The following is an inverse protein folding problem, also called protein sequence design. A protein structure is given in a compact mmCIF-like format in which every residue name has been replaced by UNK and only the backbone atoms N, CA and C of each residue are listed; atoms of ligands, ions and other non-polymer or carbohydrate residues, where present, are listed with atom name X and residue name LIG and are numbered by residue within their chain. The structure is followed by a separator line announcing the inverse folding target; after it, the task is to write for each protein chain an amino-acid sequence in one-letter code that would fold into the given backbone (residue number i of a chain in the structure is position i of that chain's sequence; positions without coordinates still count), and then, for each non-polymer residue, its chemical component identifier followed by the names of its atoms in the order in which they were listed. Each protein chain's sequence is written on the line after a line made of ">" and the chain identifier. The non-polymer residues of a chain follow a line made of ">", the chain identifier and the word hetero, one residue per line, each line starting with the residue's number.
data_IF_134926103529
#
_entry.id   IF_134926103529
#
_cell.length_a   1.000
_cell.length_b   1.000
_cell.length_c   1.000
_cell.angle_alpha   90.00
_cell.angle_beta   90.00
_cell.angle_gamma   90.00
#
_symmetry.space_group_name_H-M   'P 1'
#
loop_
_entity.id
_entity.type
_entity.pdbx_description
1 polymer ?
#
# COMPACT_ATOMS: atom_id res chain seq x y z
N UNK A 1 -43.26 35.49 48.98
CA UNK A 1 -42.20 35.37 48.55
C UNK A 1 -42.04 33.56 48.54
N UNK A 2 -41.63 33.41 47.31
CA UNK A 2 -40.95 32.17 46.53
C UNK A 2 -40.77 30.80 47.38
N UNK A 3 -40.49 29.73 47.46
CA UNK A 3 -40.63 28.87 46.33
C UNK A 3 -40.45 27.56 46.86
N UNK A 4 -41.69 26.61 45.84
CA UNK A 4 -42.04 25.48 46.18
C UNK A 4 -40.54 24.45 45.19
N UNK A 5 -40.51 23.26 45.87
CA UNK A 5 -40.30 21.89 45.39
C UNK A 5 -39.63 20.95 46.11
N UNK A 6 -40.04 19.64 46.03
CA UNK A 6 -38.97 18.81 46.69
C UNK A 6 -38.00 17.93 45.24
N UNK A 7 -36.81 17.77 46.17
CA UNK A 7 -35.92 16.75 45.38
C UNK A 7 -36.78 14.70 44.97
N UNK A 8 -37.60 14.99 44.08
CA UNK A 8 -38.13 13.66 43.24
C UNK A 8 -36.83 13.46 42.26
N UNK A 9 -36.57 12.33 42.61
CA UNK A 9 -35.82 11.46 41.82
C UNK A 9 -35.64 11.57 39.82
N UNK A 10 -34.93 11.80 39.23
CA UNK A 10 -34.50 11.74 38.27
C UNK A 10 -33.44 11.17 37.36
N UNK A 11 -33.74 9.54 36.64
CA UNK A 11 -33.11 8.77 35.99
C UNK A 11 -32.49 9.48 34.83
N UNK A 12 -31.00 9.88 35.05
CA UNK A 12 -30.49 10.62 33.74
C UNK A 12 -29.58 9.14 33.13
N UNK A 13 -30.43 8.72 32.41
CA UNK A 13 -29.00 7.92 31.08
C UNK A 13 -28.45 8.87 30.77
N UNK A 14 -27.35 9.26 30.70
CA UNK A 14 -26.74 10.62 30.67
C UNK A 14 -25.66 9.92 29.94
N UNK A 15 -25.97 9.73 28.24
CA UNK A 15 -25.34 10.22 26.74
C UNK A 15 -23.73 10.77 27.21
N UNK A 16 -22.79 9.27 26.87
CA UNK A 16 -21.49 9.24 27.30
C UNK A 16 -21.01 8.81 25.40
N UNK A 17 -21.29 10.39 24.92
CA UNK A 17 -20.51 10.49 23.63
C UNK A 17 -21.01 9.59 22.09
N UNK A 18 -21.81 10.01 21.35
CA UNK A 18 -21.38 9.83 19.97
C UNK A 18 -20.01 10.10 20.14
N UNK A 19 -19.02 9.57 20.03
CA UNK A 19 -17.93 9.62 19.11
C UNK A 19 -17.91 10.28 17.53
N UNK A 20 -18.77 11.07 17.56
CA UNK A 20 -18.51 11.61 16.08
C UNK A 20 -17.09 11.34 15.69
N UNK A 21 -16.60 10.76 15.18
CA UNK A 21 -15.35 10.07 13.71
C UNK A 21 -15.38 11.53 13.35
N UNK A 22 -15.47 12.66 13.53
CA UNK A 22 -15.03 13.76 12.61
C UNK A 22 -13.76 13.92 12.17
N UNK A 23 -13.51 12.99 11.49
CA UNK A 23 -11.74 13.27 11.84
C UNK A 23 -10.94 12.98 10.10
N UNK A 24 -11.86 11.96 9.21
CA UNK A 24 -11.20 11.97 8.04
C UNK A 24 -11.95 11.95 7.15
N UNK A 25 -13.16 12.99 6.35
CA UNK A 25 -13.87 12.87 5.53
C UNK A 25 -13.44 13.31 4.35
N UNK A 26 -12.05 13.09 3.93
CA UNK A 26 -11.14 12.33 2.44
C UNK A 26 -10.13 11.28 2.41
N UNK A 27 -10.52 10.43 3.13
CA UNK A 27 -9.16 9.26 2.95
C UNK A 27 -9.73 8.69 1.67
N UNK A 28 -8.58 8.02 0.83
CA UNK A 28 -8.60 7.10 -0.44
C UNK A 28 -7.74 6.00 0.18
N UNK A 29 -8.72 5.26 0.29
CA UNK A 29 -8.26 3.77 0.50
C UNK A 29 -7.16 3.00 -0.76
N UNK A 30 -6.02 2.65 -0.61
CA UNK A 30 -5.47 1.63 -1.76
C UNK A 30 -4.96 0.14 -1.06
N UNK A 31 -5.92 -0.33 -1.47
CA UNK A 31 -5.48 -1.82 -0.97
C UNK A 31 -4.34 -2.57 -1.87
N UNK A 32 -3.55 -3.04 -1.35
CA UNK A 32 -2.50 -4.11 -2.09
C UNK A 32 -2.29 -4.84 -1.35
N UNK A 33 -1.44 -6.22 -2.43
CA UNK A 33 -0.58 -7.27 -1.82
C UNK A 33 1.12 -7.05 -2.07
N UNK A 34 1.39 -8.02 -1.28
CA UNK A 34 2.90 -8.23 -1.65
C UNK A 34 3.42 -9.94 -2.08
N UNK A 35 3.28 -10.12 -3.41
CA UNK A 35 3.12 -11.61 -3.56
C UNK A 35 4.46 -12.21 -3.46
N UNK A 36 5.55 -11.30 -3.97
CA UNK A 36 6.61 -11.87 -4.03
C UNK A 36 8.27 -11.42 -4.10
N UNK A 37 8.76 -11.35 -3.33
CA UNK A 37 10.23 -10.48 -3.14
C UNK A 37 11.50 -11.76 -4.03
N UNK A 38 12.37 -10.68 -4.80
CA UNK A 38 13.76 -11.77 -5.28
C UNK A 38 14.76 -10.81 -5.81
N UNK A 39 16.48 -11.41 -5.81
CA UNK A 39 17.67 -10.38 -6.36
C UNK A 39 17.48 -10.10 -7.43
N UNK A 40 17.09 -11.16 -8.52
CA UNK A 40 17.34 -10.80 -10.11
C UNK A 40 15.62 -11.11 -10.73
N UNK A 41 15.68 -9.49 -11.71
CA UNK A 41 14.68 -9.82 -12.45
C UNK A 41 14.99 -10.12 -14.01
N UNK A 42 13.68 -11.44 -14.30
CA UNK A 42 14.05 -11.46 -15.36
C UNK A 42 13.26 -10.93 -16.54
N UNK A 43 12.93 -10.31 -17.11
CA UNK A 43 12.26 -9.69 -18.22
C UNK A 43 11.55 -10.31 -19.10
N UNK A 44 12.35 -10.96 -19.98
CA UNK A 44 12.24 -11.55 -21.03
C UNK A 44 13.02 -13.27 -20.55
N UNK A 45 12.80 -14.07 -20.12
CA UNK A 45 13.64 -15.27 -20.00
C UNK A 45 13.36 -16.27 -21.34
N UNK A 46 12.43 -15.58 -22.00
CA UNK A 46 12.76 -16.51 -23.96
C UNK A 46 13.89 -15.97 -24.63
N UNK A 47 14.28 -14.73 -24.20
CA UNK A 47 15.00 -13.88 -24.91
C UNK A 47 16.48 -14.48 -25.37
N UNK A 48 16.84 -13.95 -26.51
CA UNK A 48 18.16 -13.56 -26.88
C UNK A 48 18.87 -12.61 -27.47
N UNK A 49 19.62 -11.76 -26.75
CA UNK A 49 20.33 -12.04 -25.38
C UNK A 49 19.38 -12.11 -24.64
N UNK A 50 19.48 -13.08 -23.44
CA UNK A 50 19.13 -13.25 -21.98
C UNK A 50 19.46 -12.44 -21.05
N UNK A 51 18.97 -11.38 -20.62
CA UNK A 51 19.07 -10.22 -19.64
C UNK A 51 18.61 -10.14 -18.27
N UNK A 52 18.60 -10.03 -17.43
CA UNK A 52 18.64 -9.83 -16.11
C UNK A 52 19.12 -9.11 -15.30
N UNK A 53 18.25 -8.18 -14.77
CA UNK A 53 18.52 -7.21 -14.20
C UNK A 53 18.63 -7.40 -12.41
N UNK A 54 19.87 -7.02 -11.89
CA UNK A 54 20.01 -7.18 -10.32
C UNK A 54 19.79 -6.20 -9.39
N UNK A 55 18.87 -6.73 -7.77
CA UNK A 55 18.28 -5.74 -7.41
C UNK A 55 19.96 -5.26 -6.56
N UNK A 56 21.23 -5.62 -6.77
CA UNK A 56 22.47 -5.27 -6.14
C UNK A 56 22.13 -5.46 -4.95
N UNK A 57 23.08 -4.80 -3.69
CA UNK A 57 22.71 -5.26 -2.24
C UNK A 57 21.49 -5.17 -1.98
N UNK A 58 20.45 -5.35 -2.39
CA UNK A 58 19.09 -5.21 -1.94
C UNK A 58 17.99 -6.57 -2.58
N UNK A 59 16.97 -6.25 -2.54
CA UNK A 59 15.52 -6.77 -2.99
C UNK A 59 14.71 -6.24 -3.93
N UNK A 60 14.45 -6.91 -4.92
CA UNK A 60 12.72 -6.08 -5.43
C UNK A 60 11.60 -6.93 -5.14
N UNK A 61 10.86 -6.13 -4.48
CA UNK A 61 9.44 -6.06 -3.43
C UNK A 61 8.49 -6.12 -4.68
N UNK A 62 7.46 -6.83 -4.83
CA UNK A 62 6.28 -6.92 -5.50
C UNK A 62 5.38 -6.47 -5.20
N UNK A 63 4.48 -5.43 -5.08
CA UNK A 63 3.24 -5.05 -4.76
C UNK A 63 2.52 -5.35 -5.50
N UNK A 64 1.24 -5.74 -5.75
CA UNK A 64 -0.26 -5.50 -6.63
C UNK A 64 -1.34 -4.70 -6.09
N UNK A 65 -1.54 -3.85 -6.68
CA UNK A 65 -2.46 -2.83 -6.50
C UNK A 65 -4.21 -2.90 -6.92
N UNK A 66 -4.65 -3.83 -5.83
CA UNK A 66 -5.71 -4.76 -6.02
C UNK A 66 -6.82 -3.68 -6.32
N UNK A 67 -7.19 -2.46 -5.09
CA UNK A 67 -8.37 -1.62 -5.78
C UNK A 67 -7.90 -0.41 -5.08
N UNK A 68 -8.51 0.91 -5.87
CA UNK A 68 -8.62 1.86 -4.82
C UNK A 68 -9.84 2.23 -4.67
N UNK A 69 -10.32 2.53 -3.69
CA UNK A 69 -11.92 3.12 -2.91
C UNK A 69 -11.61 4.79 -2.42
N UNK A 70 -12.34 5.46 -3.35
CA UNK A 70 -12.45 6.76 -2.81
C UNK A 70 -13.82 6.89 -3.12
N UNK A 71 -14.36 6.97 -1.61
CA UNK A 71 -16.13 6.51 -0.97
C UNK A 71 -16.31 7.35 -0.17
N UNK A 72 -15.25 8.12 0.23
CA UNK A 72 -15.75 8.97 1.32
C UNK A 72 -16.51 9.96 1.08
N UNK A 73 -17.31 10.73 2.83
CA UNK A 73 -18.20 11.61 2.65
C UNK A 73 -17.29 13.31 2.30
N UNK A 74 -16.78 13.32 1.20
CA UNK A 74 -16.43 14.97 0.82
C UNK A 74 -15.31 14.69 -0.02
N UNK A 75 -15.19 13.35 -0.63
CA UNK A 75 -14.30 12.40 -1.67
C UNK A 75 -13.90 13.75 -3.00
N UNK A 76 -13.24 13.99 -3.67
CA UNK A 76 -12.44 14.36 -4.68
C UNK A 76 -12.13 13.66 -5.63
N UNK A 77 -11.56 13.83 -6.80
CA UNK A 77 -11.53 12.85 -7.61
C UNK A 77 -9.95 12.94 -7.44
N UNK A 78 -9.40 11.71 -7.05
CA UNK A 78 -8.22 10.97 -7.12
C UNK A 78 -6.86 10.65 -8.36
N UNK A 79 -5.94 11.23 -8.48
CA UNK A 79 -4.99 10.99 -9.10
C UNK A 79 -4.15 10.15 -8.73
N UNK A 80 -4.23 8.60 -8.52
CA UNK A 80 -3.16 7.81 -8.60
C UNK A 80 -2.34 7.97 -9.21
N UNK A 81 -1.19 8.20 -9.14
CA UNK A 81 0.41 8.15 -9.19
C UNK A 81 1.33 7.20 -8.54
N UNK A 82 1.52 5.66 -9.18
CA UNK A 82 2.30 5.05 -8.69
C UNK A 82 3.55 5.20 -8.29
N UNK A 83 4.41 6.01 -9.11
CA UNK A 83 5.57 6.92 -8.69
C UNK A 83 5.90 7.86 -7.35
N UNK A 84 4.36 7.46 -6.31
CA UNK A 84 4.52 8.20 -4.64
C UNK A 84 4.62 6.87 -4.34
N UNK A 85 4.53 5.74 -4.44
CA UNK A 85 4.33 4.58 -3.56
C UNK A 85 6.11 4.16 -3.13
N UNK A 86 6.36 3.91 -2.25
CA UNK A 86 7.30 3.20 -1.82
C UNK A 86 7.38 2.70 -0.41
N UNK A 87 8.56 1.67 -0.61
CA UNK A 87 8.52 0.51 0.87
C UNK A 87 9.00 1.28 1.83
N UNK A 88 8.62 1.19 2.81
CA UNK A 88 9.16 1.53 4.32
C UNK A 88 9.96 0.20 5.35
N UNK A 89 11.12 0.05 5.19
CA UNK A 89 11.81 -0.01 6.63
C UNK A 89 13.07 -0.79 5.73
N UNK A 90 13.90 -1.14 7.35
CA UNK A 90 14.93 -1.86 7.55
C UNK A 90 15.24 -3.49 6.77
N UNK A 91 16.41 -3.80 6.62
CA UNK A 91 16.29 -5.32 6.80
C UNK A 91 15.34 -6.06 7.78
N UNK A 92 15.00 -5.80 8.79
CA UNK A 92 14.61 -6.66 9.45
C UNK A 92 12.96 -6.05 9.59
N UNK A 93 12.80 -5.65 8.39
CA UNK A 93 10.93 -4.94 8.69
C UNK A 93 10.87 -3.78 9.67
N UNK A 94 11.48 -2.81 10.20
CA UNK A 94 11.26 -2.12 11.19
C UNK A 94 11.21 -0.61 9.75
N UNK A 95 9.82 -0.21 10.17
CA UNK A 95 10.13 1.15 9.51
C UNK A 95 10.88 2.06 9.84
N UNK A 96 11.42 2.73 8.64
CA UNK A 96 12.59 3.83 8.83
C UNK A 96 11.89 5.18 8.06
N UNK A 97 11.81 5.85 9.55
CA UNK A 97 11.25 7.22 8.74
C UNK A 97 12.25 8.07 7.84
N UNK A 98 12.00 8.58 6.94
CA UNK A 98 12.48 9.39 5.68
C UNK A 98 13.81 9.04 4.47
N UNK A 99 13.22 7.44 4.49
CA UNK A 99 14.18 7.03 3.54
C UNK A 99 13.07 6.74 2.25
N UNK A 100 13.24 7.23 1.16
CA UNK A 100 13.09 6.84 0.15
C UNK A 100 13.49 5.82 -0.91
N UNK A 101 12.66 4.54 -0.90
CA UNK A 101 13.02 3.44 -1.64
C UNK A 101 12.91 4.00 -3.08
N UNK A 102 14.08 3.38 -3.89
CA UNK A 102 14.13 3.22 -5.32
C UNK A 102 12.96 2.79 -6.08
N UNK A 103 12.22 3.41 -6.86
CA UNK A 103 10.72 2.34 -7.61
C UNK A 103 11.45 2.71 -8.75
N UNK A 104 11.52 1.06 -9.09
CA UNK A 104 12.05 0.57 -10.45
C UNK A 104 11.19 0.14 -11.46
N UNK A 105 10.75 0.89 -12.15
CA UNK A 105 9.20 0.05 -12.89
C UNK A 105 10.18 -1.03 -14.05
N UNK A 106 9.87 -2.33 -13.45
CA UNK A 106 10.58 -2.75 -14.98
C UNK A 106 8.83 -3.60 -15.96
N UNK A 107 9.30 -3.84 -16.94
CA UNK A 107 8.42 -4.45 -17.98
C UNK A 107 7.38 -5.90 -17.43
N UNK A 108 6.69 -5.73 -16.95
CA UNK A 108 5.92 -6.64 -16.82
C UNK A 108 4.69 -6.33 -17.04
N UNK A 109 4.02 -7.44 -17.98
CA UNK A 109 2.38 -6.97 -18.10
C UNK A 109 1.62 -6.96 -16.51
N UNK A 110 0.90 -5.58 -16.81
CA UNK A 110 0.12 -4.90 -15.56
C UNK A 110 0.72 -4.24 -14.51
N UNK A 111 2.03 -3.59 -14.96
CA UNK A 111 2.52 -2.40 -14.31
C UNK A 111 1.40 -1.19 -14.08
N UNK A 112 1.42 -1.29 -12.50
CA UNK A 112 0.51 -0.03 -12.29
C UNK A 112 0.31 1.82 -12.93
N UNK A 113 -0.70 2.06 -13.41
CA UNK A 113 -0.48 3.18 -14.40
C UNK A 113 -1.31 4.30 -13.72
N UNK A 114 -0.37 5.83 -13.93
CA UNK A 114 -0.81 6.79 -13.64
C UNK A 114 -2.79 6.45 -14.02
N UNK A 115 -3.76 6.58 -12.99
CA UNK A 115 -5.05 6.49 -13.29
C UNK A 115 -5.89 7.79 -12.17
N UNK A 116 -6.63 8.72 -13.24
CA UNK A 116 -8.01 8.78 -12.48
C UNK A 116 -8.83 7.91 -11.87
N UNK A 117 -9.06 8.02 -10.40
CA UNK A 117 -9.88 7.51 -9.25
C UNK A 117 -11.25 8.12 -9.19
N UNK A 118 -12.45 8.72 -9.81
CA UNK A 118 -13.33 9.26 -9.95
C UNK A 118 -13.87 9.07 -8.46
N UNK A 119 -14.29 10.47 -7.60
CA UNK A 119 -14.68 10.70 -6.19
C UNK A 119 -16.50 9.49 -6.40
N UNK A 120 -16.30 8.53 -4.88
CA UNK A 120 -17.64 7.87 -4.90
C UNK A 120 -17.47 6.57 -5.71
N UNK A 121 -16.39 6.09 -6.24
CA UNK A 121 -16.23 4.88 -6.91
C UNK A 121 -14.89 4.16 -6.24
N UNK A 122 -15.27 3.14 -6.89
CA UNK A 122 -13.58 1.79 -6.12
C UNK A 122 -12.84 1.57 -7.89
N UNK A 123 -12.19 1.87 -8.03
CA UNK A 123 -11.39 1.48 -9.10
C UNK A 123 -10.95 0.18 -8.86
N UNK A 124 -10.69 -1.41 -9.57
CA UNK A 124 -9.97 -2.56 -9.15
C UNK A 124 -8.95 -2.30 -10.10
N UNK A 125 -8.04 -3.87 -9.72
CA UNK A 125 -6.80 -4.34 -10.38
C UNK A 125 -5.94 -3.20 -11.31
N UNK A 126 -5.51 -2.31 -10.00
CA UNK A 126 -4.70 -0.89 -10.93
C UNK A 126 -3.47 -1.96 -11.09
N UNK A 127 -2.85 -3.06 -11.53
CA UNK A 127 -1.40 -3.66 -12.05
C UNK A 127 -0.64 -3.48 -10.55
N UNK A 128 0.60 -3.81 -11.11
CA UNK A 128 1.77 -4.26 -9.99
C UNK A 128 2.63 -3.02 -10.06
N UNK A 129 3.51 -3.04 -9.15
CA UNK A 129 4.56 -1.88 -8.76
C UNK A 129 5.81 -2.85 -7.78
N UNK A 130 6.88 -2.47 -8.65
CA UNK A 130 7.89 -3.14 -8.29
C UNK A 130 8.97 -2.51 -7.81
N UNK A 131 9.70 -2.29 -6.28
CA UNK A 131 10.43 -1.32 -5.74
C UNK A 131 11.67 -1.74 -5.12
N UNK A 132 12.85 -1.44 -5.52
CA UNK A 132 14.47 -1.66 -5.19
C UNK A 132 14.08 -1.38 -3.59
N UNK A 133 14.70 -2.13 -2.73
CA UNK A 133 14.87 -1.94 -1.73
C UNK A 133 16.21 -2.46 -1.40
N UNK A 134 16.75 -1.68 -1.32
CA UNK A 134 18.46 -1.16 -0.63
C UNK A 134 18.83 -1.62 0.56
N UNK A 135 19.60 -2.38 1.29
CA UNK A 135 19.72 -3.43 2.39
C UNK A 135 21.31 -3.93 2.63
N UNK A 136 21.75 -3.62 3.75
CA UNK A 136 22.71 -4.11 3.98
C UNK A 136 22.66 -5.85 4.67
N UNK A 137 21.47 -6.22 5.15
CA UNK A 137 21.40 -7.97 4.71
C UNK A 137 20.21 -8.07 3.81
N UNK A 138 20.33 -8.26 2.53
CA UNK A 138 19.07 -8.80 1.71
C UNK A 138 18.52 -10.08 1.88
N UNK A 139 19.39 -11.20 2.93
CA UNK A 139 18.60 -12.40 2.88
C UNK A 139 17.55 -12.03 4.21
N UNK A 140 17.86 -11.25 5.14
CA UNK A 140 16.28 -11.21 5.69
C UNK A 140 15.23 -10.83 5.14
N UNK A 141 15.31 -10.07 3.93
CA UNK A 141 14.27 -9.99 2.86
C UNK A 141 13.61 -10.92 2.15
N UNK A 142 14.08 -11.87 2.45
CA UNK A 142 13.69 -12.84 1.37
C UNK A 142 11.95 -13.25 1.78
N UNK A 143 11.25 -13.44 2.98
CA UNK A 143 10.62 -13.56 3.35
C UNK A 143 9.50 -12.51 4.26
N UNK A 144 10.53 -11.45 4.20
CA UNK A 144 9.68 -10.09 4.97
C UNK A 144 8.64 -9.48 3.62
N UNK A 145 7.25 -9.33 4.97
CA UNK A 145 6.57 -8.55 5.26
C UNK A 145 6.91 -6.89 4.94
N UNK A 146 6.90 -5.80 3.86
CA UNK A 146 7.41 -4.45 3.90
C UNK A 146 5.95 -4.18 3.66
N UNK A 147 5.92 -3.03 4.18
CA UNK A 147 4.69 -2.26 4.13
C UNK A 147 4.85 -0.91 3.16
N UNK A 148 3.96 -0.75 2.40
CA UNK A 148 3.93 -0.03 1.38
C UNK A 148 3.14 1.37 1.96
N UNK A 149 3.62 2.41 1.47
CA UNK A 149 3.46 4.11 1.75
C UNK A 149 3.41 4.59 0.56
N UNK A 150 2.59 6.00 0.86
CA UNK A 150 2.28 6.55 -0.25
C UNK A 150 2.56 8.29 0.13
N UNK A 151 3.23 8.77 -0.85
CA UNK A 151 3.80 9.87 -0.61
C UNK A 151 2.49 11.27 -0.74
N UNK A 152 1.44 11.52 0.33
CA UNK A 152 0.51 12.14 0.26
C UNK A 152 1.10 13.66 -0.52
N UNK A 153 0.37 14.41 -1.38
CA UNK A 153 0.32 15.70 -1.34
C UNK A 153 -0.28 16.23 -0.18
N UNK A 154 0.12 17.76 0.27
CA UNK A 154 -0.81 18.68 1.09
C UNK A 154 -2.45 18.32 0.76
N UNK A 155 -2.92 18.05 1.73
CA UNK A 155 -4.62 18.22 1.59
C UNK A 155 -5.30 16.90 0.74
N UNK A 156 -4.46 15.99 0.77
CA UNK A 156 -4.58 14.58 0.33
C UNK A 156 -4.37 13.53 1.46
N UNK A 157 -4.99 12.95 1.87
CA UNK A 157 -5.22 11.36 2.71
C UNK A 157 -5.49 9.99 1.72
N UNK A 158 -4.52 9.43 2.13
CA UNK A 158 -4.26 7.82 1.61
C UNK A 158 -3.88 7.18 2.56
N UNK A 159 -4.75 6.17 3.12
CA UNK A 159 -4.04 5.26 3.68
C UNK A 159 -4.35 3.96 2.94
N UNK A 160 -3.16 2.87 3.51
CA UNK A 160 -2.28 2.11 2.74
C UNK A 160 -2.86 0.96 3.52
N UNK A 161 -3.74 0.13 2.75
CA UNK A 161 -4.24 -1.32 3.48
C UNK A 161 -3.77 -2.51 2.64
N UNK A 162 -3.12 -3.14 3.83
CA UNK A 162 -2.60 -4.49 3.04
C UNK A 162 -3.79 -5.48 3.63
N UNK A 163 -4.24 -6.13 1.70
CA UNK A 163 -5.21 -7.31 1.80
C UNK A 163 -4.27 -8.88 2.51
N UNK A 164 -5.42 -9.44 3.18
CA UNK A 164 -4.89 -10.65 3.65
C UNK A 164 -4.98 -11.67 2.08
N UNK A 165 -3.16 -12.33 2.80
CA UNK A 165 -2.72 -13.20 2.21
C UNK A 165 -1.59 -13.92 2.42
N UNK A 166 -1.52 -14.59 1.82
CA UNK A 166 -0.31 -15.58 1.98
C UNK A 166 1.34 -14.62 2.43
N UNK A 167 1.84 -15.17 3.16
CA UNK A 167 3.66 -14.08 3.06
C UNK A 167 4.50 -14.90 1.67
N UNK A 168 4.74 -13.29 1.30
CA UNK A 168 5.73 -12.85 -0.41
C UNK A 168 6.42 -14.55 -0.41
N UNK A 169 6.34 -14.87 -1.56
CA UNK A 169 7.26 -15.98 -1.76
C UNK A 169 8.66 -15.33 -2.50
N UNK A 170 9.86 -15.85 -2.14
CA UNK A 170 11.33 -15.59 -2.60
C UNK A 170 10.95 -16.16 -3.94
N UNK A 171 11.29 -15.67 -4.80
CA UNK A 171 11.84 -16.33 -6.14
C UNK A 171 13.24 -16.05 -6.51
N UNK A 172 13.56 -16.62 -7.72
CA UNK A 172 14.97 -16.45 -7.90
C UNK A 172 15.35 -16.99 -9.25
N UNK A 173 15.69 -16.82 -10.17
CA UNK A 173 15.10 -15.69 -10.45
C UNK A 173 13.22 -15.06 -10.81
N UNK A 174 13.07 -13.82 -10.74
CA UNK A 174 11.58 -13.44 -10.65
C UNK A 174 11.52 -13.21 -12.10
N UNK A 175 10.32 -14.09 -13.06
CA UNK A 175 10.19 -13.95 -14.19
C UNK A 175 8.61 -13.27 -14.29
N UNK A 176 8.16 -12.68 -15.71
CA UNK A 176 6.77 -12.29 -15.62
C UNK A 176 5.66 -13.91 -15.32
N UNK A 177 6.35 -14.73 -15.92
CA UNK A 177 5.13 -16.21 -15.85
C UNK A 177 5.05 -16.50 -14.29
N UNK A 178 6.02 -16.35 -13.48
CA UNK A 178 6.46 -17.03 -11.85
C UNK A 178 5.76 -16.02 -10.75
N UNK A 179 5.76 -14.93 -11.37
CA UNK A 179 5.17 -13.47 -10.61
C UNK A 179 3.97 -13.54 -11.07
N UNK A 180 3.20 -13.93 -11.94
CA UNK A 180 1.85 -13.72 -12.34
C UNK A 180 1.39 -14.86 -12.14
N UNK A 181 1.72 -15.83 -11.89
CA UNK A 181 0.95 -17.11 -10.91
C UNK A 181 1.30 -17.38 -9.58
N UNK A 182 1.43 -16.24 -8.53
CA UNK A 182 1.01 -16.21 -7.71
C UNK A 182 -0.23 -15.45 -7.18
N UNK A 183 -0.41 -15.98 -6.08
CA UNK A 183 -2.30 -15.65 -5.86
C UNK A 183 -2.08 -14.30 -5.00
#
# INVERSE_FOLDING_TARGET
>A
MLQLHANIRAILIGSVGSIFLSGCQNTVILHYRQPANCYLFDSNPTGSPHTTTSAGSGMFLFYDIVSIENKASGAKDFNFNPAKLFANGDSKGNTVPGTPGASFTYLLTGIAVPKLVPKGTTSGSLGRVVINLPSDDPAALKTAQMNLLYKSASGESVLLARDPGPAPKFLDPCTPANVNALP
#
